data_IF_054249005745
#
_entry.id   IF_054249005745
#
_cell.length_a   1.000
_cell.length_b   1.000
_cell.length_c   1.000
_cell.angle_alpha   90.00
_cell.angle_beta   90.00
_cell.angle_gamma   90.00
#
_symmetry.space_group_name_H-M   'P 1'
#
loop_
_entity.id
_entity.type
_entity.pdbx_description
1 polymer ?
#
# COMPACT_ATOMS: atom_id res chain seq x y z
N UNK A 1 6.56 -5.90 -9.14
CA UNK A 1 7.48 -6.90 -8.73
C UNK A 1 9.19 -6.94 -9.53
N UNK A 2 9.89 -6.35 -9.24
CA UNK A 2 11.32 -6.35 -9.46
C UNK A 2 12.66 -7.33 -9.30
N UNK A 3 13.04 -7.43 -10.60
CA UNK A 3 13.56 -9.01 -11.09
C UNK A 3 15.18 -7.58 -11.23
N UNK A 4 16.45 -8.41 -10.85
CA UNK A 4 17.43 -7.49 -10.71
C UNK A 4 18.42 -8.47 -11.18
N UNK A 5 19.01 -8.65 -12.19
CA UNK A 5 20.19 -8.83 -12.88
C UNK A 5 21.74 -9.05 -11.86
N UNK A 6 21.82 -9.81 -10.83
CA UNK A 6 22.92 -9.89 -10.06
C UNK A 6 24.57 -10.59 -10.14
N UNK A 7 23.83 -11.54 -11.58
CA UNK A 7 24.79 -11.61 -12.24
C UNK A 7 26.03 -10.84 -13.19
N UNK A 8 26.99 -11.78 -13.14
CA UNK A 8 27.96 -10.46 -14.23
C UNK A 8 27.85 -10.74 -15.54
N UNK A 9 27.14 -11.44 -16.04
CA UNK A 9 26.66 -11.43 -17.66
C UNK A 9 25.04 -11.17 -17.87
N UNK A 10 25.18 -10.25 -18.91
CA UNK A 10 23.82 -9.98 -19.63
C UNK A 10 22.98 -11.22 -19.61
N UNK A 11 21.72 -10.98 -19.02
CA UNK A 11 20.94 -12.07 -19.20
C UNK A 11 19.34 -11.82 -19.16
N UNK A 12 18.76 -11.94 -20.26
CA UNK A 12 17.66 -12.13 -21.18
C UNK A 12 16.47 -13.19 -19.98
N UNK A 13 15.37 -12.10 -20.00
CA UNK A 13 13.96 -12.97 -19.75
C UNK A 13 13.15 -13.63 -20.75
N UNK A 14 12.32 -14.51 -21.06
CA UNK A 14 12.00 -14.59 -22.55
C UNK A 14 10.29 -15.07 -21.78
N UNK A 15 9.87 -16.45 -21.25
CA UNK A 15 9.28 -16.79 -20.22
C UNK A 15 8.56 -15.96 -18.80
N UNK A 16 7.64 -15.94 -18.93
CA UNK A 16 6.33 -15.68 -17.77
C UNK A 16 5.43 -16.26 -17.74
N UNK A 17 5.10 -16.62 -16.68
CA UNK A 17 4.41 -17.56 -16.10
C UNK A 17 3.89 -16.81 -14.41
N UNK A 18 2.10 -17.19 -14.56
CA UNK A 18 1.73 -16.81 -13.26
C UNK A 18 0.76 -18.23 -13.02
N UNK A 19 0.83 -18.65 -11.61
CA UNK A 19 0.23 -19.82 -11.25
C UNK A 19 -0.56 -19.09 -10.09
N UNK A 20 -1.84 -19.67 -9.66
CA UNK A 20 -2.59 -19.13 -8.44
C UNK A 20 -3.41 -20.32 -8.34
N UNK A 21 -3.51 -20.35 -6.56
CA UNK A 21 -3.89 -21.67 -5.97
C UNK A 21 -5.56 -21.33 -5.82
N UNK A 22 -6.00 -20.21 -5.88
CA UNK A 22 -7.78 -19.92 -5.67
C UNK A 22 -7.53 -18.51 -6.76
N UNK A 23 -8.35 -18.22 -7.15
CA UNK A 23 -8.85 -16.61 -8.26
C UNK A 23 -8.31 -16.85 -9.32
N UNK A 24 -8.44 -15.76 -9.90
CA UNK A 24 -7.70 -15.58 -11.42
C UNK A 24 -6.29 -14.46 -11.07
N UNK A 25 -5.55 -14.62 -11.81
CA UNK A 25 -4.02 -14.43 -11.79
C UNK A 25 -3.62 -14.09 -13.21
N UNK A 26 -3.32 -12.57 -13.51
CA UNK A 26 -2.68 -12.08 -14.59
C UNK A 26 -1.75 -11.31 -14.86
N UNK A 27 -1.16 -11.75 -16.11
CA UNK A 27 0.51 -10.50 -15.83
C UNK A 27 0.03 -9.69 -16.85
N UNK A 28 -0.01 -8.10 -16.59
CA UNK A 28 -0.75 -7.03 -16.48
C UNK A 28 -0.02 -6.38 -17.24
N UNK A 29 1.46 -6.44 -16.68
CA UNK A 29 2.40 -5.37 -17.68
C UNK A 29 3.59 -6.56 -17.34
N UNK A 30 4.53 -6.67 -18.63
CA UNK A 30 6.26 -7.06 -18.48
C UNK A 30 7.07 -6.33 -19.19
N UNK A 31 7.38 -5.66 -18.05
CA UNK A 31 8.67 -4.22 -18.97
C UNK A 31 10.06 -5.88 -18.79
N UNK A 32 10.18 -6.67 -18.23
CA UNK A 32 11.21 -7.87 -18.26
C UNK A 32 10.97 -8.81 -19.65
N UNK A 33 10.18 -9.04 -20.04
CA UNK A 33 10.17 -9.25 -21.14
C UNK A 33 11.13 -9.62 -22.66
N UNK A 34 11.57 -10.51 -22.86
CA UNK A 34 12.04 -9.83 -23.89
C UNK A 34 13.70 -9.34 -23.84
N UNK A 35 13.35 -8.64 -22.78
CA UNK A 35 14.32 -7.34 -22.12
C UNK A 35 15.87 -7.87 -21.80
N UNK A 36 17.04 -7.42 -22.19
CA UNK A 36 18.09 -8.37 -21.65
C UNK A 36 18.72 -7.35 -21.05
N UNK A 37 19.23 -7.38 -19.29
CA UNK A 37 19.43 -6.78 -18.45
C UNK A 37 20.84 -7.49 -18.26
N UNK A 38 21.31 -5.92 -18.55
CA UNK A 38 22.52 -5.86 -17.85
C UNK A 38 22.83 -6.23 -16.55
N UNK A 39 24.48 -6.71 -16.07
CA UNK A 39 24.80 -6.37 -14.64
C UNK A 39 24.53 -5.52 -13.57
N UNK A 40 23.57 -5.47 -12.31
CA UNK A 40 22.88 -4.64 -11.79
C UNK A 40 21.61 -3.99 -12.46
N UNK A 41 21.77 -4.29 -13.67
CA UNK A 41 19.90 -3.86 -14.35
C UNK A 41 18.81 -4.63 -13.53
N UNK A 42 17.72 -3.76 -14.07
CA UNK A 42 16.34 -4.20 -13.27
C UNK A 42 15.44 -4.01 -13.81
N UNK A 43 14.29 -4.75 -14.20
CA UNK A 43 13.19 -4.40 -14.47
C UNK A 43 12.16 -4.99 -13.49
N UNK A 44 10.85 -4.70 -13.93
CA UNK A 44 9.54 -4.58 -12.99
C UNK A 44 8.53 -5.66 -13.98
N UNK A 45 7.54 -6.32 -13.36
CA UNK A 45 6.83 -7.17 -13.67
C UNK A 45 5.39 -6.73 -13.00
N UNK A 46 4.00 -6.83 -13.62
CA UNK A 46 3.21 -5.63 -12.99
C UNK A 46 1.97 -6.88 -12.71
N UNK A 47 1.65 -7.88 -12.16
CA UNK A 47 0.91 -8.56 -11.92
C UNK A 47 -0.71 -8.42 -11.68
N UNK A 48 -2.33 -9.01 -11.67
CA UNK A 48 -3.12 -8.47 -11.32
C UNK A 48 -3.40 -9.58 -10.64
N UNK A 49 -4.37 -9.75 -9.35
CA UNK A 49 -4.92 -11.12 -8.83
C UNK A 49 -6.51 -10.46 -8.47
N UNK A 50 -7.32 -11.44 -8.70
CA UNK A 50 -8.94 -10.99 -8.22
C UNK A 50 -8.80 -12.41 -7.66
N UNK A 51 -9.24 -12.31 -6.29
CA UNK A 51 -9.36 -13.51 -5.50
C UNK A 51 -11.22 -13.28 -5.53
N UNK A 52 -11.91 -14.74 -5.90
CA UNK A 52 -13.03 -14.95 -6.14
C UNK A 52 -13.78 -15.71 -4.43
N UNK A 53 -13.18 -15.53 -3.58
CA UNK A 53 -12.84 -16.10 -2.27
C UNK A 53 -12.96 -15.18 -1.20
N UNK A 54 -13.04 -14.73 -0.17
CA UNK A 54 -12.54 -14.20 0.94
C UNK A 54 -11.17 -15.35 1.28
N UNK A 55 -10.19 -14.76 1.49
CA UNK A 55 -9.07 -16.10 2.01
C UNK A 55 -7.85 -15.65 1.86
N UNK A 56 -6.72 -16.67 2.23
CA UNK A 56 -5.59 -16.51 1.83
C UNK A 56 -5.41 -17.13 0.77
N UNK A 57 -4.11 -16.48 -0.34
CA UNK A 57 -3.92 -17.16 -1.79
C UNK A 57 -2.52 -17.09 -1.62
N UNK A 58 -2.28 -17.69 -2.54
CA UNK A 58 -0.94 -17.79 -2.87
C UNK A 58 -0.56 -17.54 -4.64
N UNK A 59 0.23 -17.09 -5.27
CA UNK A 59 0.73 -17.26 -6.39
C UNK A 59 2.03 -17.35 -6.88
N UNK A 60 2.43 -18.02 -7.74
CA UNK A 60 3.80 -18.45 -7.83
C UNK A 60 3.98 -18.18 -9.25
N UNK A 61 5.06 -17.27 -9.08
CA UNK A 61 5.59 -15.97 -10.72
C UNK A 61 7.02 -17.14 -11.20
N UNK A 62 6.81 -17.89 -12.17
CA UNK A 62 7.81 -18.38 -13.21
C UNK A 62 8.54 -18.00 -13.90
N UNK A 63 9.97 -17.31 -14.88
CA UNK A 63 10.46 -16.62 -14.84
C UNK A 63 11.40 -17.49 -15.53
N UNK A 64 11.70 -17.71 -16.94
CA UNK A 64 12.85 -18.50 -17.61
C UNK A 64 13.60 -17.50 -18.59
N UNK A 65 14.78 -17.56 -17.86
CA UNK A 65 16.04 -16.91 -19.16
C UNK A 65 16.30 -17.59 -20.18
N UNK A 66 16.66 -16.96 -21.05
CA UNK A 66 17.33 -17.36 -22.22
C UNK A 66 18.77 -18.48 -22.61
N UNK A 67 19.17 -18.35 -21.10
CA UNK A 67 19.52 -19.59 -20.62
C UNK A 67 19.30 -20.93 -20.05
N UNK A 68 17.79 -20.81 -20.33
CA UNK A 68 16.97 -22.10 -20.18
C UNK A 68 17.12 -22.10 -18.47
N UNK A 69 17.60 -21.19 -17.29
CA UNK A 69 17.24 -21.01 -15.47
C UNK A 69 16.39 -20.50 -15.42
N UNK A 70 15.09 -21.46 -14.80
CA UNK A 70 14.05 -20.94 -14.03
C UNK A 70 14.07 -20.62 -13.14
N UNK A 71 13.33 -19.39 -12.59
CA UNK A 71 13.24 -18.72 -11.33
C UNK A 71 12.30 -18.64 -10.81
N UNK A 72 12.05 -18.79 -9.64
CA UNK A 72 10.44 -19.03 -9.06
C UNK A 72 10.31 -17.91 -7.83
N UNK A 73 9.23 -17.29 -7.72
CA UNK A 73 8.95 -16.29 -6.79
C UNK A 73 7.40 -16.57 -6.11
N UNK A 74 7.56 -17.00 -4.94
CA UNK A 74 6.04 -17.00 -4.64
C UNK A 74 6.02 -15.80 -3.67
N UNK A 75 4.55 -15.58 -3.68
CA UNK A 75 4.06 -14.53 -3.27
C UNK A 75 2.66 -14.94 -2.44
N UNK A 76 2.47 -14.34 -1.90
CA UNK A 76 1.23 -14.85 -0.83
C UNK A 76 0.47 -13.28 -0.31
N UNK A 77 -1.02 -13.39 -0.05
CA UNK A 77 -1.76 -12.42 0.13
C UNK A 77 -2.97 -12.69 1.39
N UNK A 78 -3.85 -12.08 1.38
CA UNK A 78 -4.71 -12.59 1.64
C UNK A 78 -5.96 -11.60 1.23
N UNK A 79 -7.36 -12.15 1.26
CA UNK A 79 -8.34 -11.45 0.31
C UNK A 79 -9.39 -11.31 1.60
N UNK A 80 -9.60 -9.95 2.03
CA UNK A 80 -11.04 -10.06 2.85
C UNK A 80 -12.36 -9.16 1.89
N UNK A 81 -12.87 -10.53 2.18
CA UNK A 81 -14.61 -10.45 1.36
C UNK A 81 -14.73 -8.78 1.81
N UNK A 82 -15.65 -8.49 0.43
CA UNK A 82 -15.92 -6.98 0.58
C UNK A 82 -17.43 -7.27 2.21
N UNK A 83 -16.68 -6.46 2.90
CA UNK A 83 -17.55 -6.08 4.13
C UNK A 83 -18.61 -4.75 3.40
N UNK A 84 -19.79 -5.53 2.91
CA UNK A 84 -21.07 -5.12 3.01
C UNK A 84 -20.70 -3.60 3.69
N UNK A 85 -20.67 -2.40 3.21
CA UNK A 85 -20.57 -0.69 3.50
C UNK A 85 -22.33 -1.17 4.60
N UNK A 86 -22.05 -1.78 5.78
CA UNK A 86 -22.67 -1.09 6.53
C UNK A 86 -22.45 0.17 6.54
N UNK A 87 -23.87 1.05 6.26
CA UNK A 87 -23.91 1.95 6.68
C UNK A 87 -23.68 2.34 8.35
N UNK A 88 -22.51 3.26 8.47
CA UNK A 88 -22.97 3.58 9.71
C UNK A 88 -23.54 4.91 9.96
N UNK A 89 -24.56 4.45 10.09
CA UNK A 89 -25.35 5.44 10.96
C UNK A 89 -24.23 6.21 11.57
N UNK A 90 -24.03 7.37 11.46
CA UNK A 90 -23.42 8.32 12.91
C UNK A 90 -23.90 8.11 14.16
N UNK A 91 -23.66 7.79 14.58
CA UNK A 91 -24.14 7.52 16.13
C UNK A 91 -22.59 8.86 16.55
N UNK A 92 -22.97 10.26 16.45
CA UNK A 92 -22.61 11.13 16.80
C UNK A 92 -21.66 10.91 18.59
N UNK A 93 -20.12 10.45 18.69
CA UNK A 93 -19.84 10.55 19.87
C UNK A 93 -19.91 11.79 20.63
N UNK A 94 -20.89 11.47 21.77
CA UNK A 94 -21.29 12.81 22.79
C UNK A 94 -19.49 12.47 23.85
N UNK A 95 -19.20 13.34 23.44
CA UNK A 95 -17.77 13.55 23.83
C UNK A 95 -18.17 14.38 25.03
N UNK A 96 -18.21 13.50 25.90
CA UNK A 96 -18.21 14.06 27.56
C UNK A 96 -16.82 13.74 28.08
N UNK A 97 -16.06 14.59 28.57
CA UNK A 97 -14.64 14.06 29.31
C UNK A 97 -15.75 14.81 30.67
N UNK A 98 -15.53 14.56 31.69
CA UNK A 98 -16.08 14.82 32.69
C UNK A 98 -14.74 15.17 33.66
N UNK A 99 -14.40 16.65 33.36
CA UNK A 99 -13.59 17.64 34.10
C UNK A 99 -13.65 17.84 35.79
N UNK A 100 -13.09 17.21 36.48
CA UNK A 100 -12.77 17.64 38.00
C UNK A 100 -12.71 19.49 38.08
N UNK A 101 -14.00 20.42 38.52
CA UNK A 101 -13.42 21.52 39.19
C UNK A 101 -11.91 21.28 39.89
N UNK A 102 -10.76 22.45 39.88
CA UNK A 102 -10.43 23.17 40.49
C UNK A 102 -10.01 24.25 39.61
N UNK A 103 -10.18 25.83 40.58
CA UNK A 103 -9.29 27.39 40.83
C UNK A 103 -9.58 27.94 39.81
N UNK A 104 -10.21 29.45 40.03
CA UNK A 104 -9.30 30.49 39.73
C UNK A 104 -10.36 31.79 40.11
N UNK A 105 -10.93 32.61 40.93
CA UNK A 105 -11.48 33.63 40.77
C UNK A 105 -10.28 34.13 40.29
N UNK A 106 -10.47 35.22 39.29
CA UNK A 106 -10.40 36.83 39.19
C UNK A 106 -10.41 37.45 38.37
N UNK A 107 -10.98 38.66 38.02
CA UNK A 107 -12.05 39.61 37.64
C UNK A 107 -11.00 39.97 36.39
N UNK A 108 -11.81 40.41 34.97
CA UNK A 108 -11.42 41.12 34.18
C UNK A 108 -11.08 42.38 34.43
N UNK A 109 -10.79 43.70 34.12
CA UNK A 109 -10.79 44.94 34.27
C UNK A 109 -11.54 45.54 33.04
N UNK A 110 -12.22 46.42 33.44
CA UNK A 110 -13.11 47.54 32.45
C UNK A 110 -11.81 47.90 31.72
N UNK A 111 -12.25 48.65 30.38
CA UNK A 111 -11.56 49.37 29.64
C UNK A 111 -11.97 50.91 30.35
N UNK A 112 -10.56 51.61 31.10
CA UNK A 112 -10.98 52.93 31.03
C UNK A 112 -11.01 53.58 29.77
N UNK A 113 -11.98 54.19 29.41
CA UNK A 113 -12.13 55.54 29.31
C UNK A 113 -11.98 56.72 30.15
N UNK A 114 -11.03 57.65 29.90
CA UNK A 114 -11.18 59.55 29.61
C UNK A 114 -10.18 59.81 30.50
N UNK A 115 -9.07 60.62 29.45
CA UNK A 115 -8.28 61.68 30.07
C UNK A 115 -7.30 62.32 29.12
N UNK A 116 -7.79 63.04 28.58
CA UNK A 116 -7.27 64.96 28.14
C UNK A 116 -5.52 65.03 27.96
N UNK A 117 -4.95 65.34 27.22
CA UNK A 117 -3.64 65.54 27.09
C UNK A 117 -3.28 67.16 27.37
N UNK A 118 -2.53 67.42 27.62
CA UNK A 118 -1.81 69.28 27.82
C UNK A 118 -0.94 69.36 28.95
N UNK A 119 -0.17 70.47 28.57
CA UNK A 119 0.97 70.60 28.51
C UNK A 119 2.84 70.31 28.72
#
# INVERSE_FOLDING_TARGET
>A
MDFVNTGQVPTRLQDFAAATDTGETSITGNGCENVELQPGENCQVTLSHTAEEPGRFSVTLTAVTSQGTTLTVPLSGEAVGASKPTTATTGEPTSEPASPTATGTESTPPPDVTGTPSP
#
